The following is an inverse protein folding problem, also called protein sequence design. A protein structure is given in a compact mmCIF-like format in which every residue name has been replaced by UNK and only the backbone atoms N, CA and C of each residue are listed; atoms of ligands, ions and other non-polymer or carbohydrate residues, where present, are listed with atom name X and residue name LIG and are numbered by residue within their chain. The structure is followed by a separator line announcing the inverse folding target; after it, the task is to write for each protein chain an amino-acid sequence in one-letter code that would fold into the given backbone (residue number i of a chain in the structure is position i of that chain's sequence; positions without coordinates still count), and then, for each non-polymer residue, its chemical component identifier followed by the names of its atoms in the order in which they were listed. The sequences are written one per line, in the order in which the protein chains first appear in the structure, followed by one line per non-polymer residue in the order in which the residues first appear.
data_IF_884016413230
#
_entry.id   IF_884016413230
#
_cell.length_a   1.000
_cell.length_b   1.000
_cell.length_c   1.000
_cell.angle_alpha   90.00
_cell.angle_beta   90.00
_cell.angle_gamma   90.00
#
_symmetry.space_group_name_H-M   'P 1'
#
loop_
_entity.id
_entity.type
_entity.pdbx_description
1 polymer ?
#
# COMPACT_ATOMS: atom_id res chain seq x y z
N UNK A 1 -20.88 -10.91 5.78
CA UNK A 1 -19.39 -10.56 5.05
C UNK A 1 -18.21 -11.58 4.41
N UNK A 2 -17.87 -11.61 3.33
CA UNK A 2 -17.05 -12.64 2.89
C UNK A 2 -15.19 -11.91 2.99
N UNK A 3 -14.54 -12.27 3.24
CA UNK A 3 -13.39 -11.68 2.84
C UNK A 3 -12.48 -12.94 1.84
N UNK A 4 -11.81 -11.98 1.11
CA UNK A 4 -10.81 -12.85 0.16
C UNK A 4 -9.85 -12.14 -0.21
N UNK A 5 -9.01 -12.85 0.22
CA UNK A 5 -7.02 -12.34 -0.12
C UNK A 5 -6.42 -12.71 -1.42
N UNK A 6 -5.67 -12.20 -1.87
CA UNK A 6 -5.15 -12.35 -3.59
C UNK A 6 -4.05 -12.24 -3.07
N UNK A 7 -3.26 -13.44 -3.79
CA UNK A 7 -1.90 -13.39 -3.63
C UNK A 7 -1.31 -12.69 -5.28
N UNK A 8 -0.76 -11.43 -5.36
CA UNK A 8 -0.73 -10.20 -5.84
C UNK A 8 0.79 -10.37 -6.76
N UNK A 9 1.68 -10.80 -7.50
CA UNK A 9 3.08 -10.68 -7.94
C UNK A 9 3.77 -9.64 -6.79
N UNK A 10 4.86 -10.18 -7.08
CA UNK A 10 5.50 -9.55 -5.75
C UNK A 10 6.44 -8.80 -6.69
N UNK A 11 6.99 -7.74 -6.42
CA UNK A 11 8.67 -7.04 -7.01
C UNK A 11 9.50 -7.48 -6.19
N UNK A 12 10.61 -7.92 -7.13
CA UNK A 12 11.08 -7.74 -8.47
C UNK A 12 10.50 -9.21 -8.72
N UNK A 13 10.69 -9.92 -10.58
CA UNK A 13 10.73 -8.91 -11.43
C UNK A 13 9.44 -8.74 -11.65
N UNK A 14 8.82 -8.31 -11.10
CA UNK A 14 7.23 -7.87 -11.10
C UNK A 14 7.18 -6.48 -10.66
N UNK A 15 6.12 -5.73 -11.00
CA UNK A 15 6.08 -3.96 -11.55
C UNK A 15 4.56 -4.02 -10.50
N UNK A 16 4.67 -2.92 -10.27
CA UNK A 16 3.34 -1.92 -9.93
C UNK A 16 2.02 -2.02 -11.31
N UNK A 17 2.57 -2.06 -12.60
CA UNK A 17 1.61 -2.76 -13.68
C UNK A 17 1.43 -4.12 -13.47
N UNK A 18 2.20 -4.74 -12.89
CA UNK A 18 2.07 -6.43 -13.20
C UNK A 18 0.75 -6.62 -11.58
N UNK A 19 1.49 -5.94 -10.94
CA UNK A 19 0.33 -5.62 -9.17
C UNK A 19 -1.39 -4.88 -9.83
N UNK A 20 -1.19 -4.19 -10.51
CA UNK A 20 -2.53 -3.73 -10.94
C UNK A 20 -3.42 -4.50 -12.12
N UNK A 21 -2.19 -5.12 -12.99
CA UNK A 21 -3.26 -6.11 -13.84
C UNK A 21 -4.15 -7.48 -12.94
N UNK A 22 -3.01 -7.74 -12.00
CA UNK A 22 -3.49 -8.78 -10.77
C UNK A 22 -4.68 -8.23 -10.22
N UNK A 23 -4.61 -7.17 -10.25
CA UNK A 23 -5.94 -6.37 -9.37
C UNK A 23 -7.36 -6.18 -10.09
N UNK A 24 -6.88 -6.47 -11.03
CA UNK A 24 -8.18 -5.90 -12.17
C UNK A 24 -8.74 -7.24 -12.35
N UNK A 25 -7.66 -8.25 -12.24
CA UNK A 25 -8.04 -9.74 -12.78
C UNK A 25 -8.74 -10.56 -11.88
N UNK A 26 -8.33 -10.14 -10.34
CA UNK A 26 -8.89 -10.29 -9.20
C UNK A 26 -10.68 -10.29 -9.35
N UNK A 27 -10.68 -8.52 -9.75
CA UNK A 27 -12.04 -8.11 -9.71
C UNK A 27 -13.25 -8.26 -10.55
N UNK A 28 -12.67 -9.08 -11.94
CA UNK A 28 -13.06 -9.69 -12.89
C UNK A 28 -13.55 -11.15 -12.79
N UNK A 29 -12.66 -11.58 -12.22
CA UNK A 29 -13.00 -13.06 -11.31
C UNK A 29 -14.01 -13.15 -10.39
N UNK A 30 -14.31 -12.03 -9.41
CA UNK A 30 -15.12 -11.74 -8.39
C UNK A 30 -16.59 -11.53 -9.12
N UNK A 31 -16.42 -10.57 -10.29
CA UNK A 31 -17.76 -10.35 -10.82
C UNK A 31 -18.59 -11.66 -11.68
N UNK A 32 -17.27 -12.65 -12.42
CA UNK A 32 -17.92 -13.27 -13.64
C UNK A 32 -17.74 -14.37 -13.37
N UNK A 33 -16.88 -14.96 -12.10
CA UNK A 33 -16.80 -16.14 -12.46
C UNK A 33 -16.57 -17.35 -10.89
N UNK A 34 -16.35 -15.88 -9.77
CA UNK A 34 -16.44 -16.89 -8.17
C UNK A 34 -17.55 -17.44 -7.64
N UNK A 35 -18.98 -16.87 -8.53
CA UNK A 35 -20.17 -17.64 -7.71
C UNK A 35 -20.39 -18.91 -8.80
N UNK A 36 -20.11 -19.16 -9.83
CA UNK A 36 -19.86 -20.30 -10.51
C UNK A 36 -18.95 -21.32 -9.56
N UNK A 37 -17.79 -21.05 -9.04
CA UNK A 37 -17.16 -22.07 -8.09
C UNK A 37 -17.84 -22.38 -6.99
N UNK A 38 -18.16 -21.24 -6.10
CA UNK A 38 -18.91 -21.36 -4.59
C UNK A 38 -20.00 -22.22 -4.95
N UNK A 39 -21.16 -22.34 -5.99
CA UNK A 39 -22.16 -22.88 -5.85
C UNK A 39 -21.73 -24.21 -5.97
N UNK A 40 -20.49 -24.54 -6.79
CA UNK A 40 -19.71 -26.08 -6.98
C UNK A 40 -19.25 -26.55 -5.55
N UNK A 41 -18.83 -25.69 -4.55
CA UNK A 41 -18.69 -26.30 -3.57
C UNK A 41 -19.25 -26.93 -2.27
N UNK A 42 -19.26 -28.51 -1.99
CA UNK A 42 -19.90 -28.43 -0.81
C UNK A 42 -19.53 -27.63 0.59
N UNK A 43 -19.88 -26.64 0.38
CA UNK A 43 -20.01 -26.35 1.89
C UNK A 43 -20.97 -26.19 3.20
N UNK A 44 -21.26 -25.87 4.16
CA UNK A 44 -22.23 -26.16 5.24
C UNK A 44 -23.11 -25.06 5.39
N UNK A 45 -23.20 -24.16 4.32
CA UNK A 45 -23.87 -23.15 4.09
C UNK A 45 -23.88 -22.52 2.22
N UNK A 46 -25.00 -22.71 1.94
CA UNK A 46 -24.97 -21.83 0.43
C UNK A 46 -24.82 -20.60 0.45
N UNK A 47 -24.44 -19.30 -0.47
CA UNK A 47 -23.94 -18.09 -0.25
C UNK A 47 -23.59 -17.62 -1.85
N UNK A 48 -24.05 -17.06 -2.12
CA UNK A 48 -23.50 -15.90 -3.13
C UNK A 48 -22.41 -14.78 -2.86
N UNK A 49 -21.31 -14.30 -3.57
CA UNK A 49 -20.86 -13.05 -3.71
C UNK A 49 -21.59 -12.10 -4.36
N UNK A 50 -21.86 -11.30 -3.81
CA UNK A 50 -23.02 -9.85 -4.24
C UNK A 50 -21.76 -8.76 -4.98
N UNK A 51 -21.33 -9.37 -6.36
CA UNK A 51 -20.49 -8.09 -6.95
C UNK A 51 -21.07 -6.54 -7.09
N UNK A 52 -21.78 -6.22 -6.61
CA UNK A 52 -22.19 -4.87 -6.28
C UNK A 52 -22.16 -4.28 -4.97
N UNK A 53 -21.68 -4.97 -4.35
CA UNK A 53 -21.13 -5.12 -2.35
C UNK A 53 -19.95 -5.00 -2.57
N UNK A 54 -18.92 -4.34 -3.09
CA UNK A 54 -17.72 -4.76 -2.78
C UNK A 54 -16.98 -4.39 -1.97
N UNK A 55 -16.03 -4.11 -1.16
CA UNK A 55 -14.77 -3.21 -0.07
C UNK A 55 -13.68 -3.31 -0.41
N UNK A 56 -12.61 -2.71 -0.43
CA UNK A 56 -10.84 -2.86 -0.04
C UNK A 56 -10.50 -2.57 0.83
N UNK A 57 -10.15 -3.51 1.73
CA UNK A 57 -8.87 -3.31 2.89
C UNK A 57 -7.44 -3.60 2.82
N UNK A 58 -6.50 -2.38 2.98
CA UNK A 58 -4.99 -2.86 3.27
C UNK A 58 -4.49 -2.11 4.42
N UNK A 59 -3.34 -2.95 4.90
CA UNK A 59 -2.57 -2.22 5.60
C UNK A 59 -0.94 -1.98 4.72
N UNK A 60 -0.52 -0.51 5.40
CA UNK A 60 1.09 -0.69 4.75
C UNK A 60 0.68 -0.58 3.06
N UNK A 61 1.86 -0.96 2.35
CA UNK A 61 1.73 -1.49 1.01
C UNK A 61 0.61 -2.33 0.36
N UNK A 62 -0.31 -2.75 1.11
CA UNK A 62 -1.53 -3.03 0.56
C UNK A 62 -2.13 -2.14 0.42
N UNK A 63 -2.50 -0.67 0.95
CA UNK A 63 -3.36 0.14 0.97
C UNK A 63 -3.01 0.80 -0.17
N UNK A 64 -1.84 1.07 -0.65
CA UNK A 64 -1.66 0.75 -1.96
C UNK A 64 -2.53 0.43 -3.08
N UNK A 65 -2.59 -1.09 -3.03
CA UNK A 65 -3.23 -2.35 -3.80
C UNK A 65 -4.63 -1.86 -3.39
N UNK A 66 -5.00 -1.31 -2.57
CA UNK A 66 -7.02 -1.01 -2.20
C UNK A 66 -6.53 0.10 -2.86
N UNK A 67 -6.08 1.23 -3.26
CA UNK A 67 -6.65 2.29 -3.66
C UNK A 67 -6.36 2.48 -5.14
N UNK A 68 -5.10 1.50 -5.53
CA UNK A 68 -5.43 1.13 -7.09
C UNK A 68 -6.38 -0.04 -7.69
N UNK A 69 -7.19 -0.49 -6.15
CA UNK A 69 -8.34 -1.27 -7.02
C UNK A 69 -9.45 -0.57 -6.49
N UNK A 70 -9.41 0.85 -6.31
CA UNK A 70 -10.45 1.83 -5.77
C UNK A 70 -10.98 2.98 -7.10
N UNK A 71 -9.52 2.81 -8.13
CA UNK A 71 -9.06 3.73 -8.74
C UNK A 71 -9.47 3.08 -10.46
N UNK A 72 -9.01 1.46 -10.47
CA UNK A 72 -8.71 1.07 -11.88
C UNK A 72 -9.93 -0.30 -11.84
N UNK A 73 -10.25 -0.85 -10.85
CA UNK A 73 -10.92 -2.09 -10.88
C UNK A 73 -12.55 -1.85 -11.37
N UNK A 74 -13.13 -2.95 -11.69
CA UNK A 74 -14.16 -3.03 -11.91
C UNK A 74 -15.23 -4.37 -11.90
N UNK A 75 -15.88 -4.92 -10.98
CA UNK A 75 -17.10 -3.64 -10.23
C UNK A 75 -16.03 -2.67 -9.68
N UNK A 76 -16.57 -1.81 -9.29
CA UNK A 76 -15.60 -0.44 -8.72
C UNK A 76 -16.35 -0.97 -6.93
N UNK A 77 -15.09 -0.93 -6.11
CA UNK A 77 -15.86 -0.92 -4.66
C UNK A 77 -16.36 -0.03 -3.96
N UNK A 78 -17.12 0.04 -3.53
CA UNK A 78 -17.48 1.01 -2.58
C UNK A 78 -17.01 1.88 -1.16
N UNK A 79 -16.05 1.07 -0.80
CA UNK A 79 -15.69 1.59 0.48
C UNK A 79 -14.43 1.13 0.22
N UNK A 80 -13.31 1.77 1.05
CA UNK A 80 -11.97 1.62 1.34
C UNK A 80 -11.57 1.68 2.73
N UNK A 81 -10.45 0.41 3.13
CA UNK A 81 -10.22 0.86 4.75
C UNK A 81 -8.54 0.96 4.78
N UNK A 82 -7.89 1.89 4.78
CA UNK A 82 -6.12 1.98 4.92
C UNK A 82 -5.88 1.88 6.31
N UNK A 83 -5.10 1.02 6.56
CA UNK A 83 -4.35 1.21 7.50
C UNK A 83 -2.73 1.48 7.78
N UNK A 84 -2.68 2.62 8.23
CA UNK A 84 -1.70 3.11 8.17
C UNK A 84 -0.11 2.91 6.19
N UNK A 85 -1.62 3.16 5.59
CA UNK A 85 -1.04 3.43 4.20
C UNK A 85 -0.20 4.33 3.42
N UNK A 86 0.34 3.27 2.24
CA UNK A 86 1.07 4.34 1.40
C UNK A 86 0.52 4.47 0.19
N UNK A 87 1.11 5.38 -0.43
CA UNK A 87 0.35 6.15 -1.83
C UNK A 87 -0.79 7.29 -1.60
N UNK A 88 -0.55 7.73 -0.67
CA UNK A 88 -0.87 9.67 -0.76
C UNK A 88 0.43 10.41 -0.97
N UNK A 89 1.49 10.06 -1.07
CA UNK A 89 2.62 10.91 -0.77
C UNK A 89 3.75 10.11 -1.36
N UNK A 90 3.83 9.60 -2.31
CA UNK A 90 4.89 9.07 -2.86
C UNK A 90 6.38 10.10 -3.45
N UNK A 91 6.17 11.15 -3.64
CA UNK A 91 7.30 11.52 -4.28
C UNK A 91 7.95 13.00 -2.89
N UNK A 92 8.44 11.95 -2.14
CA UNK A 92 9.17 12.08 -1.26
C UNK A 92 10.53 11.82 -0.71
N UNK A 93 11.77 12.34 0.27
CA UNK A 93 12.17 11.97 0.55
C UNK A 93 12.84 10.87 1.14
N UNK A 94 11.75 10.15 1.94
CA UNK A 94 11.31 8.40 1.73
C UNK A 94 11.61 8.04 0.67
N UNK A 95 11.05 8.35 -0.55
CA UNK A 95 11.15 6.95 -1.33
C UNK A 95 12.37 7.62 -2.58
N UNK A 96 13.41 8.67 -2.73
CA UNK A 96 14.11 9.48 -3.34
C UNK A 96 15.27 9.39 -3.07
N UNK A 97 15.45 9.13 -2.04
CA UNK A 97 17.03 10.34 -1.08
C UNK A 97 17.32 8.92 -0.84
N UNK A 98 18.46 8.46 -0.92
CA UNK A 98 19.34 7.42 -0.11
C UNK A 98 19.78 7.66 1.58
N UNK A 99 19.55 6.80 1.99
CA UNK A 99 19.73 6.68 3.55
C UNK A 99 20.96 6.06 3.39
N UNK A 100 21.63 6.78 4.35
CA UNK A 100 23.28 6.17 5.21
C UNK A 100 22.87 6.03 6.94
N UNK A 101 21.51 6.48 7.57
CA UNK A 101 21.71 5.98 8.90
C UNK A 101 20.61 5.06 9.01
N UNK A 102 20.51 4.36 10.08
CA UNK A 102 19.15 3.66 10.77
C UNK A 102 17.45 4.07 10.27
N UNK A 103 16.97 3.44 9.78
CA UNK A 103 15.45 3.87 9.59
C UNK A 103 14.00 2.66 9.75
N UNK A 104 13.09 3.67 8.71
CA UNK A 104 11.91 2.28 9.18
C UNK A 104 12.13 1.86 10.22
N UNK A 105 11.20 2.66 11.41
CA UNK A 105 11.41 1.52 12.69
C UNK A 105 12.87 1.80 13.28
N UNK A 106 14.12 2.53 12.85
CA UNK A 106 14.96 2.22 13.27
C UNK A 106 15.88 0.77 13.40
N UNK A 107 15.83 0.56 12.17
CA UNK A 107 16.30 -0.51 11.91
C UNK A 107 17.60 -0.22 11.31
N UNK A 108 18.81 -1.72 11.21
CA UNK A 108 19.87 -1.21 10.52
C UNK A 108 19.82 -0.87 8.96
N UNK A 109 21.46 -0.78 8.39
CA UNK A 109 21.57 -0.60 7.02
C UNK A 109 21.50 -1.87 6.46
N UNK A 110 20.89 -2.25 5.47
CA UNK A 110 21.42 -3.17 4.57
C UNK A 110 22.74 -3.35 3.79
N UNK A 111 23.58 -4.04 3.60
CA UNK A 111 24.50 -3.97 2.37
C UNK A 111 24.17 -4.52 1.20
N UNK A 112 23.80 -3.48 -0.01
CA UNK A 112 23.14 -4.00 -1.08
C UNK A 112 23.77 -5.01 -1.55
N UNK A 113 25.26 -5.38 -1.68
CA UNK A 113 25.83 -6.51 -2.07
C UNK A 113 24.96 -8.22 -2.14
N UNK A 114 24.98 -8.19 -0.50
CA UNK A 114 24.06 -9.53 -0.08
C UNK A 114 22.44 -9.37 -0.59
N UNK A 115 22.30 -8.51 -1.59
CA UNK A 115 20.94 -8.58 -2.40
C UNK A 115 21.16 -8.57 -3.82
N UNK A 116 22.31 -8.56 -4.49
CA UNK A 116 23.02 -8.15 -5.64
C UNK A 116 21.97 -9.06 -6.30
N UNK A 117 21.44 -10.55 -6.44
CA UNK A 117 20.30 -11.14 -7.41
C UNK A 117 19.02 -10.27 -7.53
N UNK A 118 18.55 -9.20 -6.54
CA UNK A 118 17.63 -8.52 -6.53
C UNK A 118 18.01 -6.91 -6.85
N UNK A 119 18.90 -6.95 -7.33
CA UNK A 119 19.51 -5.31 -7.92
C UNK A 119 18.93 -5.54 -9.19
N UNK A 120 19.11 -4.46 -9.87
CA UNK A 120 18.88 -4.24 -11.48
C UNK A 120 20.42 -4.24 -11.74
N UNK A 121 20.47 -5.08 -13.02
CA UNK A 121 19.34 -5.74 -13.91
C UNK A 121 19.19 -7.45 -13.54
N UNK A 122 20.47 -7.42 -12.91
CA UNK A 122 20.40 -8.94 -12.19
C UNK A 122 18.57 -9.28 -12.06
N UNK A 123 18.01 -8.65 -11.43
CA UNK A 123 16.19 -9.07 -11.12
C UNK A 123 15.98 -9.28 -12.19
N UNK A 124 16.36 -9.03 -13.46
CA UNK A 124 15.05 -8.94 -14.33
C UNK A 124 15.11 -10.61 -14.47
N UNK A 125 16.57 -11.41 -14.18
CA UNK A 125 16.29 -13.00 -14.61
C UNK A 125 15.23 -13.51 -13.65
N UNK A 126 14.61 -13.15 -12.85
CA UNK A 126 14.06 -14.01 -11.50
C UNK A 126 12.98 -14.11 -12.16
N UNK A 127 12.05 -15.19 -11.34
CA UNK A 127 10.96 -15.62 -12.21
C UNK A 127 9.48 -14.78 -11.47
N UNK A 128 9.35 -14.47 -12.11
CA UNK A 128 7.18 -14.09 -11.38
C UNK A 128 7.12 -14.64 -10.24
N UNK A 129 6.86 -14.16 -8.79
CA UNK A 129 6.67 -14.52 -7.62
C UNK A 129 4.64 -13.91 -7.10
N UNK A 130 4.43 -14.80 -6.44
CA UNK A 130 3.20 -14.11 -5.31
C UNK A 130 3.61 -14.23 -4.31
N UNK A 131 4.50 -15.05 -4.10
CA UNK A 131 5.10 -15.88 -2.83
C UNK A 131 6.34 -15.47 -2.14
N UNK A 132 6.00 -15.24 -0.74
CA UNK A 132 7.29 -14.59 0.09
C UNK A 132 6.98 -15.34 1.73
N UNK A 133 7.18 -16.21 2.00
CA UNK A 133 6.96 -16.90 3.00
C UNK A 133 7.52 -16.02 4.01
N UNK A 134 6.80 -15.90 5.08
CA UNK A 134 7.24 -15.36 6.19
C UNK A 134 8.32 -16.16 7.31
N UNK A 135 9.48 -16.18 6.92
CA UNK A 135 10.93 -16.64 7.79
C UNK A 135 11.53 -15.35 8.86
N UNK A 136 12.10 -15.68 9.95
CA UNK A 136 12.31 -14.98 10.76
C UNK A 136 13.61 -15.61 11.84
N UNK A 137 15.13 -15.03 12.11
CA UNK A 137 15.84 -15.67 12.32
C UNK A 137 15.65 -15.88 14.07
N UNK A 138 16.24 -16.95 14.30
CA UNK A 138 16.10 -17.41 15.92
C UNK A 138 16.59 -16.90 16.95
N UNK A 139 15.82 -16.78 18.18
CA UNK A 139 16.49 -16.33 19.26
C UNK A 139 18.39 -16.22 19.41
N UNK A 140 18.85 -17.75 18.71
CA UNK A 140 20.17 -17.69 18.64
C UNK A 140 20.84 -16.79 17.05
N UNK A 141 20.43 -16.23 16.44
CA UNK A 141 20.89 -15.17 16.02
C UNK A 141 21.36 -14.27 16.07
N UNK A 142 22.47 -13.58 15.21
CA UNK A 142 23.21 -12.35 16.14
C UNK A 142 22.25 -10.80 15.89
N UNK A 143 20.90 -11.15 14.88
CA UNK A 143 19.87 -10.73 14.75
C UNK A 143 18.54 -11.14 15.24
N UNK A 144 17.83 -11.33 16.14
CA UNK A 144 16.88 -12.40 16.83
C UNK A 144 15.48 -11.70 15.83
N UNK A 145 14.64 -12.84 15.76
CA UNK A 145 13.50 -11.68 15.06
C UNK A 145 13.46 -11.06 13.61
N UNK A 146 14.59 -10.72 13.20
CA UNK A 146 14.60 -10.23 11.89
C UNK A 146 14.29 -11.15 10.90
N UNK A 147 13.66 -10.76 9.58
CA UNK A 147 13.57 -11.39 8.40
C UNK A 147 15.01 -12.24 7.90
N UNK A 148 14.40 -13.46 7.81
CA UNK A 148 15.02 -14.10 7.18
C UNK A 148 15.62 -14.62 5.99
N UNK A 149 13.95 -14.31 5.39
CA UNK A 149 14.03 -14.48 3.43
C UNK A 149 14.08 -13.04 2.93
N UNK A 150 14.75 -13.08 2.73
CA UNK A 150 15.62 -11.52 1.32
C UNK A 150 14.35 -10.70 1.05
N UNK A 151 13.29 -11.35 0.59
CA UNK A 151 12.51 -10.61 -0.22
C UNK A 151 11.87 -9.60 0.83
N UNK A 152 11.44 -10.25 2.15
CA UNK A 152 11.19 -9.65 3.36
C UNK A 152 11.41 -7.95 3.36
N UNK A 153 12.83 -7.94 2.57
CA UNK A 153 13.75 -6.91 3.07
C UNK A 153 13.54 -5.92 1.83
N UNK A 154 13.18 -6.20 0.81
CA UNK A 154 13.29 -5.46 -0.68
C UNK A 154 13.18 -4.37 -0.47
N UNK A 155 11.40 -4.03 -0.12
CA UNK A 155 11.12 -2.68 0.27
C UNK A 155 11.91 -1.72 0.84
N UNK A 156 12.51 -1.80 1.97
CA UNK A 156 13.29 -1.28 3.33
C UNK A 156 14.52 -1.01 2.17
N UNK A 157 15.22 -2.14 1.43
CA UNK A 157 16.67 -1.72 0.45
C UNK A 157 16.19 -0.81 -0.69
N UNK A 158 15.02 -0.99 -0.88
CA UNK A 158 14.72 -0.01 -2.42
C UNK A 158 14.34 1.76 -1.77
N UNK A 159 13.70 1.66 -0.54
CA UNK A 159 13.46 2.99 -0.09
C UNK A 159 14.92 3.58 0.68
N UNK A 160 15.81 2.29 0.55
CA UNK A 160 16.94 2.89 1.56
C UNK A 160 18.53 3.42 0.24
N UNK A 161 17.73 2.73 -1.02
CA UNK A 161 18.46 3.20 -2.00
C UNK A 161 18.27 4.40 -2.96
N UNK A 162 16.84 4.85 -2.37
CA UNK A 162 16.15 5.75 -2.79
C UNK A 162 15.54 5.52 -4.58
N UNK A 163 15.52 4.18 -4.54
CA UNK A 163 15.26 3.88 -6.38
C UNK A 163 13.98 3.08 -6.18
N UNK A 164 12.66 2.89 -5.11
CA UNK A 164 11.84 2.26 -5.13
C UNK A 164 10.49 2.42 -6.15
N UNK A 165 10.95 3.62 -6.65
CA UNK A 165 9.94 3.85 -7.73
C UNK A 165 10.75 3.24 -9.18
N UNK A 166 12.00 3.17 -9.44
CA UNK A 166 12.65 2.48 -10.35
C UNK A 166 11.60 0.75 -10.38
N UNK A 167 11.78 0.42 -9.24
CA UNK A 167 11.58 -1.20 -9.18
C UNK A 167 9.78 -1.03 -9.25
N UNK A 168 9.05 -0.12 -8.77
CA UNK A 168 7.78 -0.09 -8.94
C UNK A 168 7.06 0.47 -9.51
N UNK A 169 7.89 0.66 -10.97
CA UNK A 169 7.84 1.48 -12.10
C UNK A 169 8.04 0.38 -13.39
N UNK A 170 9.26 0.08 -12.96
CA UNK A 170 10.26 -0.56 -13.66
C UNK A 170 11.17 0.10 -14.93
N UNK A 171 11.21 1.53 -14.33
CA UNK A 171 11.77 2.28 -15.36
C UNK A 171 13.43 2.12 -14.26
N UNK A 172 13.95 1.28 -15.16
CA UNK A 172 15.49 1.71 -14.43
C UNK A 172 16.37 2.57 -15.14
N UNK A 173 15.93 2.67 -16.34
CA UNK A 173 16.96 3.13 -17.82
C UNK A 173 16.15 4.01 -18.62
N UNK A 174 16.00 5.45 -18.47
CA UNK A 174 16.51 6.34 -17.32
C UNK A 174 15.76 6.15 -16.43
N UNK A 175 16.23 5.97 -14.76
CA UNK A 175 16.09 5.49 -13.35
C UNK A 175 14.76 6.54 -13.51
N UNK A 176 13.37 6.72 -12.80
CA UNK A 176 12.53 7.72 -12.55
C UNK A 176 12.78 7.87 -11.37
N UNK A 177 13.29 7.37 -10.71
CA UNK A 177 13.82 8.00 -8.94
C UNK A 177 14.73 8.88 -9.28
N UNK A 178 15.71 8.38 -10.32
CA UNK A 178 17.34 9.55 -10.47
C UNK A 178 16.34 11.01 -10.77
N UNK A 179 15.62 10.91 -11.65
CA UNK A 179 15.01 11.98 -12.74
C UNK A 179 14.18 12.52 -11.32
N UNK A 180 13.41 12.69 -10.93
CA UNK A 180 12.53 13.26 -9.81
C UNK A 180 13.21 13.71 -8.62
N UNK A 181 14.34 12.50 -7.93
CA UNK A 181 15.12 13.10 -6.81
C UNK A 181 16.04 14.60 -7.79
N UNK A 182 16.74 14.47 -9.03
CA UNK A 182 17.18 16.11 -9.43
C UNK A 182 16.09 17.26 -9.15
N UNK A 183 14.83 16.70 -9.84
CA UNK A 183 13.67 17.57 -10.23
C UNK A 183 13.70 18.59 -8.26
N UNK A 184 12.73 17.30 -7.99
CA UNK A 184 12.96 17.67 -6.45
C UNK A 184 13.59 18.41 -5.60
N UNK A 185 15.27 17.90 -5.11
CA UNK A 185 15.94 18.41 -5.01
C UNK A 185 15.98 19.69 -5.04
N UNK A 186 15.58 20.29 -6.18
CA UNK A 186 15.91 22.29 -6.71
C UNK A 186 14.28 22.92 -6.01
N UNK A 187 13.53 21.99 -5.43
CA UNK A 187 12.46 22.95 -4.93
C UNK A 187 12.07 22.67 -3.38
N UNK A 188 13.26 21.92 -2.48
CA UNK A 188 13.38 21.45 -1.29
C UNK A 188 12.31 20.41 -0.62
N UNK A 189 11.66 20.13 -1.62
CA UNK A 189 10.72 19.24 -1.36
C UNK A 189 11.09 17.52 -0.58
N UNK A 190 12.32 17.55 -0.81
CA UNK A 190 13.27 16.33 -0.29
C UNK A 190 13.47 16.72 0.87
N UNK A 191 13.23 17.60 1.56
CA UNK A 191 13.43 17.56 3.18
C UNK A 191 12.59 16.84 3.93
N UNK A 192 13.34 16.46 4.69
CA UNK A 192 12.74 15.35 5.89
C UNK A 192 11.64 16.29 6.47
N UNK A 193 11.84 17.76 6.76
CA UNK A 193 10.58 18.78 7.22
C UNK A 193 9.98 19.59 6.19
N UNK A 194 10.20 18.88 5.14
CA UNK A 194 8.95 19.78 4.56
C UNK A 194 7.57 20.04 4.73
N UNK A 195 7.05 20.70 5.15
CA UNK A 195 6.04 21.61 5.84
C UNK A 195 5.30 22.28 4.36
N UNK A 196 5.56 22.09 3.38
CA UNK A 196 5.36 22.62 2.11
C UNK A 196 3.63 21.82 1.74
N UNK A 197 3.08 22.81 1.82
CA UNK A 197 1.47 22.42 1.57
C UNK A 197 1.74 22.61 -0.35
N UNK A 198 2.15 21.42 -0.41
CA UNK A 198 2.22 21.51 -1.99
C UNK A 198 1.59 20.69 -2.35
N UNK A 199 0.73 21.50 -3.72
CA UNK A 199 -0.18 20.97 -4.56
C UNK A 199 0.03 19.59 -5.92
N UNK A 200 -0.18 19.03 -5.23
CA UNK A 200 0.29 17.75 -6.52
C UNK A 200 0.73 18.15 -7.62
N UNK A 201 -0.04 19.31 -8.30
CA UNK A 201 -0.75 19.37 -9.20
C UNK A 201 1.01 19.74 -10.67
N UNK A 202 2.34 19.77 -9.94
CA UNK A 202 3.08 20.32 -10.90
C UNK A 202 3.89 19.18 -10.63
N UNK A 203 4.43 18.07 -9.99
CA UNK A 203 5.04 17.29 -10.37
C UNK A 203 4.54 15.94 -11.26
N UNK A 204 3.30 15.74 -11.04
CA UNK A 204 2.70 14.88 -11.37
C UNK A 204 3.38 14.73 -13.30
N UNK A 205 3.45 15.86 -14.09
CA UNK A 205 4.40 16.10 -15.40
C UNK A 205 5.66 15.83 -15.38
N UNK A 206 6.33 15.54 -14.56
CA UNK A 206 7.71 14.92 -14.00
C UNK A 206 7.47 13.18 -14.19
N UNK A 207 6.29 12.56 -14.12
CA UNK A 207 6.13 11.59 -13.96
C UNK A 207 5.83 10.91 -15.33
N UNK A 208 6.24 9.68 -15.89
CA UNK A 208 5.83 9.40 -17.17
C UNK A 208 4.42 9.39 -17.54
N UNK A 209 3.71 9.04 -18.60
CA UNK A 209 2.27 9.22 -18.45
C UNK A 209 2.04 7.52 -18.42
N UNK A 210 2.55 7.12 -18.87
CA UNK A 210 2.54 5.30 -18.66
C UNK A 210 2.36 4.72 -16.99
N UNK A 211 3.09 5.27 -16.11
CA UNK A 211 3.23 5.06 -14.68
C UNK A 211 2.33 5.54 -13.90
N UNK A 212 1.56 6.91 -14.59
CA UNK A 212 0.59 8.10 -13.75
C UNK A 212 -0.40 7.09 -12.80
N UNK A 213 -0.95 5.96 -13.83
CA UNK A 213 -2.23 5.71 -13.35
C UNK A 213 -1.64 4.53 -11.96
N UNK A 214 -0.24 4.62 -11.68
CA UNK A 214 0.04 3.33 -10.02
C UNK A 214 0.09 4.61 -9.22
N UNK A 215 0.18 6.03 -9.28
CA UNK A 215 0.12 6.52 -8.33
C UNK A 215 -1.20 6.90 -7.87
N UNK A 216 -1.60 7.06 -6.64
CA UNK A 216 -2.80 7.32 -6.09
C UNK A 216 -3.03 8.44 -5.82
N UNK A 217 -2.17 9.29 -5.65
CA UNK A 217 -1.87 10.96 -5.49
C UNK A 217 -1.75 11.69 -6.60
N UNK A 218 -2.58 11.26 -7.44
CA UNK A 218 -2.60 11.65 -9.41
C UNK A 218 -4.20 11.41 -9.70
N UNK A 219 -4.83 10.82 -9.19
CA UNK A 219 -5.69 9.66 -9.69
C UNK A 219 -7.08 10.11 -8.92
N UNK A 220 -6.98 10.25 -7.48
CA UNK A 220 -8.36 10.91 -7.01
C UNK A 220 -8.90 11.57 -7.25
N UNK A 221 -10.22 11.52 -7.92
CA UNK A 221 -11.55 12.22 -8.23
C UNK A 221 -12.97 12.03 -7.55
N UNK A 222 -13.94 12.32 -7.97
CA UNK A 222 -15.09 12.49 -7.19
C UNK A 222 -15.87 11.20 -7.18
N UNK A 223 -15.27 10.10 -8.07
CA UNK A 223 -15.67 8.67 -7.96
C UNK A 223 -14.87 7.78 -7.15
N UNK A 224 -13.83 8.17 -6.56
CA UNK A 224 -12.92 7.67 -5.65
C UNK A 224 -14.30 6.82 -4.45
N UNK A 225 -14.03 6.06 -4.00
CA UNK A 225 -15.31 5.54 -2.69
C UNK A 225 -15.14 5.67 -1.61
N UNK A 226 -15.94 6.10 -0.27
CA UNK A 226 -15.77 6.37 0.79
C UNK A 226 -14.50 5.88 1.03
N UNK A 227 -13.62 6.41 2.31
CA UNK A 227 -12.50 5.97 2.56
C UNK A 227 -12.50 6.27 3.79
N UNK A 228 -12.11 5.08 4.95
CA UNK A 228 -11.42 5.02 6.37
C UNK A 228 -10.09 5.33 6.33
N UNK A 229 -9.14 6.04 6.78
CA UNK A 229 -7.92 5.94 7.37
C UNK A 229 -7.35 5.96 8.31
N UNK A 230 -6.79 5.01 8.85
CA UNK A 230 -6.13 4.76 10.27
C UNK A 230 -4.35 4.41 10.37
N UNK A 231 -4.20 5.94 11.02
CA UNK A 231 -2.65 6.14 10.70
C UNK A 231 -2.32 5.94 12.62
N UNK A 232 -1.18 5.32 12.54
CA UNK A 232 -0.18 5.45 13.89
C UNK A 232 0.63 7.20 13.57
N UNK A 233 0.51 8.08 14.75
CA UNK A 233 1.10 9.57 14.74
C UNK A 233 2.52 9.45 14.79
N UNK A 234 3.21 8.23 15.11
CA UNK A 234 4.72 8.14 15.27
C UNK A 234 5.04 7.17 14.48
N UNK A 235 4.52 6.91 13.24
CA UNK A 235 4.85 5.83 12.21
C UNK A 235 5.92 6.26 11.70
N UNK A 236 6.56 5.64 11.74
CA UNK A 236 8.46 5.31 10.88
C UNK A 236 8.77 4.94 9.92
N UNK A 237 7.77 4.02 9.19
CA UNK A 237 7.94 3.11 8.35
C UNK A 237 7.64 3.70 6.91
N UNK A 238 6.03 4.37 7.36
CA UNK A 238 5.01 4.70 5.95
C UNK A 238 4.75 5.87 7.02
N UNK A 239 5.26 7.08 6.26
CA UNK A 239 4.95 8.58 7.36
C UNK A 239 3.14 8.99 7.17
N UNK A 240 2.82 8.95 8.27
CA UNK A 240 1.68 9.77 8.41
C UNK A 240 1.04 10.71 7.13
N UNK A 241 1.97 11.61 6.60
CA UNK A 241 1.91 12.81 5.88
C UNK A 241 1.16 11.78 4.39
N UNK A 242 1.22 10.65 4.34
CA UNK A 242 0.38 9.53 3.32
C UNK A 242 -0.26 9.85 3.38
N UNK A 243 -1.33 9.24 4.94
CA UNK A 243 -2.76 9.50 4.68
C UNK A 243 -3.10 10.77 5.16
N UNK A 244 -2.34 11.76 5.59
CA UNK A 244 -2.65 13.50 5.23
C UNK A 244 -3.05 13.85 3.81
N UNK A 245 -1.99 13.20 2.95
CA UNK A 245 -1.98 13.69 1.61
C UNK A 245 -3.46 13.28 0.89
N UNK A 246 -3.91 11.78 1.02
CA UNK A 246 -4.80 11.11 0.32
C UNK A 246 -6.03 11.82 0.97
N UNK A 247 -6.37 11.84 2.29
CA UNK A 247 -7.30 12.13 2.79
C UNK A 247 -7.81 13.91 2.36
N UNK A 248 -6.53 15.01 2.30
CA UNK A 248 -7.13 16.14 1.74
C UNK A 248 -7.22 16.01 0.34
N UNK A 249 -6.94 15.02 -0.49
CA UNK A 249 -7.59 14.85 -2.25
C UNK A 249 -8.87 14.17 -2.10
N UNK A 250 -9.27 13.10 -1.09
CA UNK A 250 -10.51 12.70 -1.20
C UNK A 250 -11.22 13.99 -0.93
N UNK A 251 -10.88 14.78 0.43
CA UNK A 251 -11.83 15.54 1.17
C UNK A 251 -12.15 17.30 -0.33
N UNK A 252 -10.89 17.11 -0.75
CA UNK A 252 -11.48 18.28 -2.08
C UNK A 252 -12.18 17.50 -3.19
N UNK A 253 -12.36 16.22 -3.58
CA UNK A 253 -12.87 15.83 -4.91
C UNK A 253 -14.09 15.53 -3.87
N UNK A 254 -14.98 16.30 -3.16
CA UNK A 254 -15.58 15.75 -2.29
C UNK A 254 -16.64 14.56 -2.12
N UNK A 255 -15.23 13.53 -1.93
CA UNK A 255 -15.47 11.71 -1.52
C UNK A 255 -15.78 12.28 0.37
N UNK A 256 -16.62 11.02 0.65
CA UNK A 256 -16.46 10.70 2.05
C UNK A 256 -15.11 10.29 2.79
N UNK A 257 -14.44 11.31 3.23
CA UNK A 257 -13.50 10.72 3.83
C UNK A 257 -12.96 10.80 5.39
N UNK A 258 -12.79 9.59 6.08
CA UNK A 258 -12.41 9.94 7.81
C UNK A 258 -11.12 9.41 8.05
N UNK A 259 -10.21 10.32 8.98
CA UNK A 259 -8.71 10.01 9.26
C UNK A 259 -9.01 9.90 10.62
N UNK A 260 -8.28 8.78 11.45
CA UNK A 260 -8.41 8.55 12.41
C UNK A 260 -6.58 8.50 12.74
N UNK A 261 -6.23 9.14 13.68
CA UNK A 261 -5.06 9.15 13.77
C UNK A 261 -5.11 8.77 15.72
N UNK A 262 -3.68 7.56 15.67
CA UNK A 262 -3.74 6.56 16.81
C UNK A 262 -2.50 7.49 17.41
N UNK A 263 -2.74 8.38 18.18
CA UNK A 263 -1.47 8.91 19.47
C UNK A 263 -0.53 8.11 19.80
N UNK A 264 0.96 8.76 19.44
CA UNK A 264 1.89 7.88 19.93
C UNK A 264 2.24 6.60 19.34
N UNK A 265 1.33 6.08 18.61
CA UNK A 265 1.24 4.81 17.59
C UNK A 265 2.23 4.25 16.50
N UNK A 266 3.12 3.67 16.49
CA UNK A 266 4.10 3.24 15.08
C UNK A 266 3.70 2.32 14.32
N UNK A 267 4.05 2.09 13.14
CA UNK A 267 3.94 1.20 12.05
C UNK A 267 3.48 -0.05 12.72
N UNK A 268 2.10 -0.76 12.16
CA UNK A 268 1.90 -2.08 12.46
C UNK A 268 1.30 -2.10 14.21
N UNK A 269 1.00 -1.12 14.67
CA UNK A 269 0.25 -0.67 16.18
C UNK A 269 -0.98 -1.96 16.63
N UNK A 270 -1.51 -2.41 15.09
CA UNK A 270 -2.46 -3.38 15.40
C UNK A 270 -2.19 -4.88 15.29
N UNK A 271 -0.61 -5.07 15.33
CA UNK A 271 -0.31 -6.34 15.62
C UNK A 271 0.64 -5.90 17.13
N UNK A 272 0.69 -5.50 17.72
CA UNK A 272 0.93 -5.24 19.19
C UNK A 272 0.25 -6.65 19.97
N UNK A 273 0.73 -7.05 20.74
CA UNK A 273 0.15 -8.11 21.98
C UNK A 273 -1.04 -7.72 23.05
N UNK A 274 -1.03 -6.24 22.99
CA UNK A 274 -2.06 -5.59 23.23
C UNK A 274 -3.11 -4.81 22.78
N UNK A 275 -3.26 -5.02 21.37
CA UNK A 275 -3.84 -4.23 20.23
C UNK A 275 -5.27 -4.38 20.70
N UNK A 276 -5.79 -6.12 21.21
CA UNK A 276 -7.26 -6.47 21.22
C UNK A 276 -7.33 -5.82 22.24
N UNK A 277 -6.89 -5.62 23.59
CA UNK A 277 -7.29 -4.80 24.49
C UNK A 277 -7.37 -3.80 24.25
N UNK A 278 -6.83 -2.51 23.74
CA UNK A 278 -6.85 -1.29 23.40
C UNK A 278 -7.85 -1.05 22.08
N UNK A 279 -8.27 -1.95 21.26
CA UNK A 279 -8.90 -1.54 20.36
C UNK A 279 -10.16 -2.32 19.84
N UNK A 280 -10.08 -3.23 20.10
CA UNK A 280 -10.79 -4.59 20.32
C UNK A 280 -12.08 -4.49 20.98
N UNK A 281 -11.75 -3.85 22.20
CA UNK A 281 -13.58 -3.47 23.11
C UNK A 281 -14.42 -2.85 22.32
N UNK A 282 -15.98 -2.92 22.85
CA UNK A 282 -17.03 -3.01 21.86
C UNK A 282 -17.04 -1.25 21.71
N UNK A 283 -17.67 -0.41 20.64
CA UNK A 283 -17.41 0.92 20.00
C UNK A 283 -15.94 0.72 19.67
N UNK A 284 -15.24 0.43 20.06
CA UNK A 284 -13.66 0.33 19.90
C UNK A 284 -13.01 0.66 18.16
N UNK A 285 -11.78 0.79 17.76
CA UNK A 285 -11.18 0.96 16.57
C UNK A 285 -11.70 -0.13 15.75
N UNK A 286 -11.48 -1.47 16.32
CA UNK A 286 -11.72 -2.38 15.26
C UNK A 286 -12.60 -2.33 14.71
N UNK A 287 -14.13 -2.51 15.35
CA UNK A 287 -15.03 -2.64 15.22
C UNK A 287 -15.83 -1.48 14.83
N UNK A 288 -15.56 -0.35 15.04
CA UNK A 288 -15.81 1.15 13.92
C UNK A 288 -14.98 1.01 12.68
N UNK A 289 -13.92 0.66 12.38
CA UNK A 289 -13.29 -0.42 10.88
C UNK A 289 -14.57 -0.70 9.96
N UNK A 290 -15.09 -2.10 11.35
CA UNK A 290 -15.88 -3.32 10.08
C UNK A 290 -17.14 -2.19 10.36
N UNK A 291 -17.76 -1.05 11.01
CA UNK A 291 -18.88 -0.78 10.75
C UNK A 291 -19.09 0.12 9.65
N UNK A 292 -17.84 0.52 9.54
CA UNK A 292 -17.29 1.80 8.34
C UNK A 292 -17.45 1.03 7.02
N UNK A 293 -17.09 -0.46 6.97
CA UNK A 293 -17.58 -1.21 6.05
C UNK A 293 -19.05 -1.45 5.43
N UNK A 294 -19.94 -2.12 6.70
CA UNK A 294 -21.24 -2.79 6.96
C UNK A 294 -21.76 -1.61 6.33
N UNK A 295 -21.57 -0.08 6.63
CA UNK A 295 -22.54 0.71 6.09
C UNK A 295 -22.56 1.18 4.60
N UNK A 296 -21.32 0.37 3.82
CA UNK A 296 -21.38 0.57 2.25
C UNK A 296 -21.47 -0.54 1.75
N UNK A 297 -21.40 -1.64 2.43
CA UNK A 297 -21.84 -3.04 1.96
C UNK A 297 -22.96 -3.33 1.70
N UNK A 298 -24.08 -3.24 3.01
CA UNK A 298 -25.82 -3.03 3.07
C UNK A 298 -26.56 -2.77 1.90
N UNK A 299 -26.90 -3.32 1.26
CA UNK A 299 -28.43 -3.13 0.57
C UNK A 299 -28.41 -2.34 0.71
N UNK A 300 -29.14 -0.75 0.23
CA UNK A 300 -30.19 0.29 0.76
C UNK A 300 -31.47 0.09 -0.07
N UNK A 301 -32.14 -0.97 0.74
CA UNK A 301 -33.60 -1.18 0.02
C UNK A 301 -33.95 0.08 -0.31
N UNK A 302 -34.42 0.19 -1.87
CA UNK A 302 -35.13 0.81 -2.42
C UNK A 302 -36.69 0.78 -2.63
#
# INVERSE_FOLDING_TARGET
MVFISADYRLLPPATGHDILADIKDLFAFIDRDVNVLVRGCKGTRAFEIDSSALAVAGSSAGALCAYLASMHASPRPKAVLSLYGMGGDMLTWQYLTTKTTPFFRGREMLDPVEFSDFLYPQCQHLLPTSDSPLAYHPPTYHIPGYPANPRQLLGRLYLQLGTFLDYYTGAHEPSLSGSLQEILAKSGRLSQRSDIEDTNADYAAHVPAEHRPLFPQFNVNAQFPSTLLIHGSADTAVFIRESQAIHAQLKSSGVRSELKIVEGKEHNFDYDTKAEEEFGQPGGLFEQAIDFLKEHLTKREG
#
